data_IF_725859889904
#
_entry.id   IF_725859889904
#
_cell.length_a   1.000
_cell.length_b   1.000
_cell.length_c   1.000
_cell.angle_alpha   90.00
_cell.angle_beta   90.00
_cell.angle_gamma   90.00
#
_symmetry.space_group_name_H-M   'P 1'
#
loop_
_entity.id
_entity.type
_entity.pdbx_description
1 polymer ?
#
# COMPACT_ATOMS: atom_id res chain seq x y z
N UNK A 1 -11.65 -19.96 -7.58
CA UNK A 1 -10.71 -18.63 -7.47
C UNK A 1 -10.68 -17.80 -6.26
N UNK A 2 -9.78 -17.20 -6.03
CA UNK A 2 -9.79 -16.23 -5.49
C UNK A 2 -10.18 -15.01 -6.27
N UNK A 3 -11.37 -13.69 -6.01
CA UNK A 3 -12.57 -12.61 -6.97
C UNK A 3 -10.60 -11.96 -6.72
N UNK A 4 -10.07 -11.74 -8.09
CA UNK A 4 -9.40 -10.25 -8.09
C UNK A 4 -9.99 -9.02 -7.62
N UNK A 5 -9.87 -8.45 -7.21
CA UNK A 5 -10.70 -7.13 -6.78
C UNK A 5 -10.08 -5.75 -7.40
N UNK A 6 -8.37 -6.17 -7.56
CA UNK A 6 -7.69 -4.86 -8.25
C UNK A 6 -6.52 -5.64 -9.18
N UNK A 7 -6.28 -4.49 -10.18
CA UNK A 7 -5.62 -4.97 -11.18
C UNK A 7 -4.62 -3.69 -11.48
N UNK A 8 -3.49 -3.95 -11.64
CA UNK A 8 -2.68 -2.99 -11.40
C UNK A 8 -1.45 -2.96 -12.82
N UNK A 9 -1.02 -2.05 -13.73
CA UNK A 9 -0.11 -1.89 -14.22
C UNK A 9 1.03 -2.08 -13.52
N UNK A 10 2.38 -2.82 -13.86
CA UNK A 10 3.44 -3.03 -13.15
C UNK A 10 5.27 -2.85 -14.18
N UNK A 11 5.87 -1.90 -13.72
CA UNK A 11 6.97 -2.49 -14.59
C UNK A 11 8.11 -2.14 -13.61
N UNK A 12 9.10 -3.17 -14.11
CA UNK A 12 10.32 -3.52 -13.37
C UNK A 12 11.41 -4.40 -13.94
N UNK A 13 12.52 -4.19 -13.48
CA UNK A 13 13.80 -5.10 -13.33
C UNK A 13 13.74 -6.41 -12.67
N UNK A 14 13.93 -7.24 -13.35
CA UNK A 14 14.10 -8.64 -13.04
C UNK A 14 15.48 -8.98 -12.43
N UNK A 15 15.83 -9.07 -11.07
CA UNK A 15 16.43 -9.28 -10.25
C UNK A 15 17.19 -11.03 -9.68
N UNK A 16 18.06 -11.32 -9.41
CA UNK A 16 18.25 -12.18 -8.73
C UNK A 16 18.88 -12.27 -7.11
N UNK A 17 18.53 -13.66 -6.27
CA UNK A 17 19.39 -13.49 -5.15
C UNK A 17 19.31 -14.92 -4.69
N UNK A 18 20.01 -15.39 -3.99
CA UNK A 18 19.99 -16.59 -3.15
C UNK A 18 18.80 -17.48 -3.50
N UNK A 19 17.48 -16.95 -2.95
CA UNK A 19 16.45 -17.67 -3.47
C UNK A 19 15.87 -17.69 -4.55
N UNK A 20 16.32 -16.79 -5.64
CA UNK A 20 15.64 -17.07 -7.15
C UNK A 20 15.61 -15.54 -7.61
N UNK A 21 14.87 -15.82 -9.07
CA UNK A 21 14.46 -14.02 -9.53
C UNK A 21 13.25 -13.85 -8.75
N UNK A 22 13.36 -12.35 -8.66
CA UNK A 22 12.44 -11.39 -8.04
C UNK A 22 12.19 -10.36 -9.14
N UNK A 23 11.28 -9.26 -9.01
CA UNK A 23 10.99 -8.61 -10.08
C UNK A 23 11.19 -7.22 -9.08
N UNK A 24 12.03 -6.44 -9.50
CA UNK A 24 12.02 -5.21 -8.14
C UNK A 24 11.03 -4.34 -9.43
N UNK A 25 10.07 -3.45 -8.95
CA UNK A 25 9.16 -2.62 -9.51
C UNK A 25 9.84 -1.35 -9.51
N UNK A 26 9.86 -0.33 -11.09
CA UNK A 26 10.30 0.63 -11.11
C UNK A 26 9.37 1.98 -10.32
N UNK A 27 8.60 1.56 -9.26
CA UNK A 27 7.48 2.26 -8.81
C UNK A 27 6.62 1.18 -7.29
N UNK A 28 7.08 2.09 -6.08
CA UNK A 28 5.99 1.27 -5.26
C UNK A 28 5.36 1.05 -5.25
N UNK A 29 4.18 -0.03 -5.06
CA UNK A 29 3.04 0.36 -4.93
C UNK A 29 2.42 0.68 -3.24
N UNK A 30 1.79 1.92 -3.57
CA UNK A 30 0.75 2.65 -2.72
C UNK A 30 -0.38 1.84 -1.97
N UNK A 31 -0.53 1.10 -0.62
CA UNK A 31 -2.04 1.16 -0.35
C UNK A 31 -1.74 -0.32 0.49
N UNK A 32 -0.95 -0.78 0.59
CA UNK A 32 -0.40 -2.33 0.90
C UNK A 32 0.60 -2.12 2.18
N UNK A 33 0.39 -2.90 2.94
CA UNK A 33 0.94 -3.14 4.13
C UNK A 33 1.66 -4.54 3.71
N UNK A 34 2.84 -4.64 3.99
CA UNK A 34 3.51 -5.97 3.82
C UNK A 34 3.22 -7.23 3.76
N UNK A 35 3.64 -8.15 2.89
CA UNK A 35 2.80 -9.58 2.85
C UNK A 35 2.06 -10.36 1.91
N UNK A 36 1.49 -9.22 0.86
CA UNK A 36 0.25 -9.62 -0.06
C UNK A 36 0.51 -10.52 -0.69
N UNK A 37 0.09 -11.90 -1.55
CA UNK A 37 -0.09 -12.75 -2.34
C UNK A 37 -1.07 -11.80 -3.85
N UNK A 38 -0.42 -11.97 -4.55
CA UNK A 38 -0.88 -11.91 -5.98
C UNK A 38 -0.84 -12.79 -7.11
N UNK A 39 -1.24 -12.57 -8.56
CA UNK A 39 -0.83 -13.27 -9.46
C UNK A 39 -0.55 -11.80 -10.99
N UNK A 40 0.62 -12.78 -11.13
CA UNK A 40 1.72 -11.50 -12.33
C UNK A 40 1.22 -12.09 -13.40
N UNK A 41 0.62 -11.45 -14.26
CA UNK A 41 0.84 -11.38 -15.72
C UNK A 41 1.70 -10.58 -16.34
N UNK A 42 2.60 -11.48 -17.19
CA UNK A 42 3.80 -10.16 -18.12
C UNK A 42 3.05 -9.97 -19.20
N UNK A 43 3.46 -9.24 -19.83
CA UNK A 43 2.94 -8.57 -21.19
C UNK A 43 3.81 -9.94 -22.50
N UNK A 44 3.76 -10.90 -22.18
CA UNK A 44 4.80 -12.10 -22.77
C UNK A 44 4.01 -13.28 -22.73
N UNK A 45 2.98 -13.18 -21.77
CA UNK A 45 1.96 -14.13 -21.14
C UNK A 45 2.27 -15.07 -20.18
N UNK A 46 3.57 -14.88 -19.06
CA UNK A 46 3.78 -15.68 -18.48
C UNK A 46 2.47 -15.43 -17.20
N UNK A 47 2.11 -16.17 -16.72
CA UNK A 47 1.07 -16.30 -15.60
C UNK A 47 1.55 -16.56 -14.55
N UNK A 48 2.26 -15.55 -12.98
CA UNK A 48 2.56 -16.91 -11.61
C UNK A 48 2.21 -16.03 -10.67
N UNK A 49 1.88 -16.91 -9.75
CA UNK A 49 1.89 -16.40 -8.12
C UNK A 49 3.09 -15.72 -7.81
N UNK A 50 2.54 -14.81 -7.07
CA UNK A 50 3.72 -13.67 -6.41
C UNK A 50 3.32 -13.46 -4.94
N UNK A 51 4.32 -13.22 -4.08
CA UNK A 51 4.47 -12.62 -2.78
C UNK A 51 5.02 -11.25 -3.13
N UNK A 52 4.36 -10.36 -2.53
CA UNK A 52 4.29 -8.90 -2.70
C UNK A 52 5.18 -8.72 -1.59
N UNK A 53 6.16 -8.09 -1.32
CA UNK A 53 7.03 -7.44 -0.34
C UNK A 53 7.30 -5.27 -0.57
N UNK A 54 6.96 -4.77 -0.23
CA UNK A 54 7.34 -3.37 -0.12
C UNK A 54 7.92 -2.88 1.72
N UNK A 55 8.55 -2.48 0.92
CA UNK A 55 9.91 -1.87 1.94
C UNK A 55 9.44 -0.29 1.42
N UNK A 56 10.21 0.53 2.17
CA UNK A 56 9.83 2.30 2.33
C UNK A 56 10.00 2.79 1.11
N UNK A 57 10.50 2.21 0.22
CA UNK A 57 11.19 3.06 -0.93
C UNK A 57 10.25 1.82 -2.28
N UNK A 58 10.35 1.18 -2.00
CA UNK A 58 10.83 -0.12 -3.51
C UNK A 58 9.54 -1.35 -3.11
N UNK A 59 9.22 -1.87 -4.33
CA UNK A 59 8.20 -2.88 -4.02
C UNK A 59 9.18 -4.20 -5.08
N UNK A 60 9.05 -5.39 -3.99
CA UNK A 60 9.29 -6.76 -4.66
C UNK A 60 8.00 -7.65 -4.79
N UNK A 61 8.42 -8.03 -6.46
CA UNK A 61 7.68 -9.25 -6.86
C UNK A 61 8.46 -10.55 -6.59
N UNK A 62 8.24 -11.45 -5.85
CA UNK A 62 8.89 -12.89 -6.05
C UNK A 62 7.91 -13.88 -5.73
N UNK A 63 8.25 -14.22 -6.90
CA UNK A 63 7.74 -15.77 -7.38
C UNK A 63 7.35 -16.66 -6.33
N UNK A 64 6.17 -17.55 -6.60
CA UNK A 64 6.07 -18.38 -5.59
C UNK A 64 6.21 -19.95 -6.30
N UNK A 65 6.59 -19.62 -7.17
CA UNK A 65 7.04 -21.02 -8.11
C UNK A 65 8.04 -21.00 -8.70
N UNK A 66 8.90 -21.89 -8.97
CA UNK A 66 10.25 -22.05 -9.36
C UNK A 66 10.02 -21.84 -11.04
N UNK A 67 9.10 -21.47 -11.65
CA UNK A 67 8.43 -20.86 -13.15
C UNK A 67 9.28 -19.78 -13.09
N UNK A 68 10.07 -19.37 -13.53
CA UNK A 68 11.41 -18.31 -13.72
C UNK A 68 10.69 -17.32 -14.46
N UNK A 69 10.52 -16.06 -13.72
CA UNK A 69 10.46 -14.61 -14.17
C UNK A 69 11.90 -14.66 -15.68
N UNK A 70 10.99 -14.08 -16.29
CA UNK A 70 12.30 -13.87 -17.79
C UNK A 70 13.26 -12.65 -17.53
N UNK A 71 14.56 -12.67 -17.62
CA UNK A 71 15.62 -11.61 -18.05
C UNK A 71 15.35 -10.40 -17.74
N UNK A 72 15.92 -8.88 -17.01
CA UNK A 72 16.14 -7.83 -17.87
C UNK A 72 14.30 -7.24 -17.26
N UNK A 73 14.25 -6.47 -18.36
CA UNK A 73 13.08 -5.49 -17.89
C UNK A 73 11.58 -5.73 -18.18
N UNK A 74 10.91 -5.84 -17.85
CA UNK A 74 9.75 -6.89 -17.79
C UNK A 74 8.29 -5.64 -17.47
N UNK A 75 7.64 -5.68 -18.59
CA UNK A 75 5.72 -5.01 -18.42
C UNK A 75 4.90 -5.98 -17.53
N UNK A 76 3.85 -5.86 -17.27
CA UNK A 76 2.66 -7.14 -17.09
C UNK A 76 1.61 -5.95 -16.08
N UNK A 77 0.68 -6.67 -15.34
CA UNK A 77 -0.07 -6.99 -14.63
C UNK A 77 -0.26 -7.45 -13.50
N UNK A 78 -0.25 -6.85 -12.07
CA UNK A 78 -0.12 -7.46 -11.29
C UNK A 78 -1.87 -7.58 -10.69
N UNK A 79 -2.81 -8.51 -10.31
CA UNK A 79 -3.97 -9.25 -9.98
C UNK A 79 -3.80 -9.02 -8.86
N UNK A 80 -4.50 -8.30 -7.61
CA UNK A 80 -4.67 -8.30 -6.10
C UNK A 80 -5.99 -9.46 -5.88
N UNK A 81 -6.29 -10.69 -5.24
CA UNK A 81 -7.34 -10.92 -4.57
C UNK A 81 -8.38 -10.32 -3.42
N UNK A 82 -7.21 -9.24 -2.89
CA UNK A 82 -8.14 -8.36 -2.13
C UNK A 82 -7.72 -7.10 -2.45
N UNK A 83 -9.03 -6.45 -2.20
CA UNK A 83 -9.32 -5.00 -2.64
C UNK A 83 -8.06 -4.16 -1.75
N UNK A 84 -8.25 -2.88 -1.94
CA UNK A 84 -7.51 -2.24 -1.58
C UNK A 84 -8.18 -1.68 -0.03
N UNK A 85 -8.03 -2.01 1.10
CA UNK A 85 -8.06 -2.06 2.57
C UNK A 85 -7.87 -0.72 2.91
N UNK A 86 -8.20 -0.10 2.49
CA UNK A 86 -8.19 1.75 3.07
C UNK A 86 -8.73 1.26 4.44
N UNK A 87 -7.77 2.02 5.23
CA UNK A 87 -7.54 1.68 6.43
C UNK A 87 -8.80 2.67 7.32
N UNK A 88 -9.66 2.37 7.59
CA UNK A 88 -10.88 3.01 8.00
C UNK A 88 -10.12 3.81 9.18
N UNK A 89 -10.87 5.24 9.34
CA UNK A 89 -10.20 6.57 10.10
C UNK A 89 -10.60 5.85 11.13
N UNK A 90 -9.92 6.45 12.22
CA UNK A 90 -10.70 5.60 13.71
C UNK A 90 -11.71 6.62 14.06
N UNK A 91 -12.48 6.38 14.60
CA UNK A 91 -13.74 6.88 14.77
C UNK A 91 -13.36 8.69 16.10
N UNK A 92 -12.38 8.31 16.76
CA UNK A 92 -11.82 9.02 17.83
C UNK A 92 -10.79 10.12 17.08
N UNK A 93 -10.68 10.07 15.65
CA UNK A 93 -9.44 10.84 14.98
C UNK A 93 -10.75 11.62 14.43
N UNK A 94 -11.83 10.74 13.86
CA UNK A 94 -12.80 11.31 12.83
C UNK A 94 -13.94 12.73 13.91
N UNK A 95 -13.91 12.11 15.18
CA UNK A 95 -14.95 12.85 15.62
C UNK A 95 -14.30 14.41 16.04
N UNK A 96 -12.50 14.22 16.21
CA UNK A 96 -11.74 15.33 16.63
C UNK A 96 -11.60 16.52 15.41
N UNK A 97 -11.37 15.51 14.21
CA UNK A 97 -11.61 16.21 12.99
C UNK A 97 -13.10 16.86 12.63
N UNK A 98 -13.84 16.47 12.77
CA UNK A 98 -15.06 17.15 12.74
C UNK A 98 -15.75 17.91 13.81
N UNK A 99 -15.11 17.92 14.84
CA UNK A 99 -15.05 19.13 15.77
C UNK A 99 -14.29 20.26 15.37
N UNK A 100 -13.16 20.49 15.16
CA UNK A 100 -12.74 21.64 14.70
C UNK A 100 -12.52 22.01 12.95
N UNK A 101 -13.74 21.15 12.35
CA UNK A 101 -14.01 21.65 10.85
C UNK A 101 -13.28 21.44 10.12
N UNK A 102 -12.14 20.53 10.34
CA UNK A 102 -11.09 19.68 9.75
C UNK A 102 -11.96 18.37 8.46
N UNK A 103 -11.15 18.51 7.92
CA UNK A 103 -11.25 17.03 6.72
C UNK A 103 -10.15 15.99 6.57
N UNK A 104 -10.13 15.18 7.21
CA UNK A 104 -9.32 13.91 6.90
C UNK A 104 -9.46 13.13 5.63
N UNK A 105 -10.61 13.24 5.11
CA UNK A 105 -10.39 12.64 3.91
C UNK A 105 -9.94 13.79 2.85
N UNK A 106 -9.54 14.76 2.74
CA UNK A 106 -8.91 15.26 2.13
C UNK A 106 -7.23 15.50 1.80
N UNK A 107 -6.67 14.25 2.74
CA UNK A 107 -5.78 13.94 2.58
C UNK A 107 -5.46 12.79 1.33
N UNK A 108 -4.07 12.82 1.15
CA UNK A 108 -3.63 11.82 -0.28
C UNK A 108 -3.53 10.84 0.67
N UNK A 109 -3.53 9.60 -0.33
CA UNK A 109 -3.62 8.17 0.36
C UNK A 109 -2.48 7.80 0.95
N UNK A 110 -1.13 8.63 0.35
CA UNK A 110 0.40 8.68 1.30
C UNK A 110 0.10 9.59 2.59
N UNK A 111 -0.13 10.56 2.57
CA UNK A 111 -0.59 11.51 4.01
C UNK A 111 -1.44 10.80 4.83
N UNK A 112 -2.21 10.10 4.77
CA UNK A 112 -3.16 9.35 5.29
C UNK A 112 -2.73 8.24 6.04
N UNK A 113 -2.25 7.37 5.21
CA UNK A 113 -1.58 6.40 5.73
C UNK A 113 -0.60 6.61 6.51
N UNK A 114 0.64 7.93 6.55
CA UNK A 114 1.58 7.98 7.45
C UNK A 114 0.97 8.33 8.95
N UNK A 115 -0.29 9.31 8.55
CA UNK A 115 -1.39 9.72 9.47
C UNK A 115 -1.36 9.14 10.97
N UNK A 116 -2.27 7.71 10.04
CA UNK A 116 -2.67 6.76 10.67
C UNK A 116 -1.76 5.27 11.31
N UNK A 117 -0.76 5.32 10.48
CA UNK A 117 0.17 4.33 11.14
C UNK A 117 1.53 5.18 12.46
N UNK A 118 1.22 6.96 12.46
CA UNK A 118 1.62 7.55 13.10
C UNK A 118 0.46 7.38 14.71
N UNK A 119 -1.00 7.63 14.45
CA UNK A 119 -1.55 7.38 15.48
C UNK A 119 -1.96 5.87 16.34
N UNK A 120 -1.56 4.47 15.50
CA UNK A 120 -1.60 3.28 15.99
C UNK A 120 -0.40 2.71 16.92
N UNK A 121 1.03 3.69 16.66
CA UNK A 121 1.90 3.89 17.53
C UNK A 121 1.71 4.02 18.80
N UNK A 122 0.27 4.97 18.93
CA UNK A 122 0.81 5.64 20.46
C UNK A 122 0.21 4.11 21.54
N UNK A 123 1.12 4.34 22.32
CA UNK A 123 1.13 2.87 23.62
C UNK A 123 0.25 3.67 24.46
N UNK A 124 0.02 4.76 25.15
CA UNK A 124 -0.66 5.63 25.93
C UNK A 124 -2.23 6.19 25.54
N UNK A 125 -3.04 6.29 25.95
CA UNK A 125 -4.35 7.38 25.74
C UNK A 125 -3.97 8.86 25.51
N UNK A 126 -2.55 9.01 26.91
CA UNK A 126 -2.04 10.69 26.50
C UNK A 126 -1.65 10.99 25.34
N UNK A 127 -0.89 10.19 24.82
CA UNK A 127 -0.35 9.77 23.62
C UNK A 127 -1.21 9.73 22.45
N UNK A 128 -2.34 8.83 22.01
CA UNK A 128 -2.88 8.93 21.40
C UNK A 128 -3.53 10.15 21.22
N UNK A 129 -3.85 11.06 21.82
CA UNK A 129 -4.80 12.21 22.71
C UNK A 129 -4.11 13.49 21.88
N UNK A 130 -2.80 13.51 22.48
CA UNK A 130 -1.67 14.48 21.63
C UNK A 130 -1.25 14.31 20.50
N UNK A 131 -1.30 12.74 19.70
CA UNK A 131 -1.12 12.12 18.07
C UNK A 131 -2.14 13.08 17.41
N UNK A 132 -3.74 12.60 17.59
CA UNK A 132 -4.89 13.12 17.25
C UNK A 132 -5.00 14.78 17.35
N UNK A 133 -4.77 15.27 18.06
CA UNK A 133 -4.57 17.14 18.19
C UNK A 133 -3.45 17.42 17.07
N UNK A 134 -2.80 16.13 17.24
CA UNK A 134 -1.19 17.24 16.01
C UNK A 134 -1.82 17.04 14.24
N UNK A 135 -2.31 15.46 14.15
CA UNK A 135 -2.71 14.99 12.65
C UNK A 135 -3.82 16.44 12.60
N UNK A 136 -5.25 16.45 13.59
CA UNK A 136 -6.10 17.16 13.26
C UNK A 136 -5.47 19.07 12.80
N UNK A 137 -4.53 19.30 13.96
CA UNK A 137 -3.87 20.56 13.34
C UNK A 137 -3.40 20.57 12.22
N UNK A 138 -2.31 20.04 11.49
CA UNK A 138 -2.26 19.66 10.09
C UNK A 138 -3.33 19.12 9.10
N UNK A 139 -4.18 19.47 9.29
CA UNK A 139 -4.82 18.85 8.36
C UNK A 139 -5.76 20.02 7.68
N UNK A 140 -6.29 20.30 6.14
CA UNK A 140 -6.89 21.27 5.50
C UNK A 140 -8.39 22.01 6.14
N UNK A 141 -8.43 22.65 6.67
CA UNK A 141 -10.07 23.41 6.58
C UNK A 141 -11.49 22.79 5.76
N UNK A 142 -12.48 22.19 6.41
CA UNK A 142 -13.49 21.97 5.64
C UNK A 142 -13.72 22.44 4.79
N UNK A 143 -13.61 22.78 3.58
CA UNK A 143 -14.66 23.50 2.69
C UNK A 143 -15.57 23.45 2.51
N UNK A 144 -16.44 24.76 3.14
CA UNK A 144 -18.19 24.22 3.10
C UNK A 144 -18.41 24.96 1.77
N UNK A 145 -18.88 23.74 0.39
CA UNK A 145 -19.68 24.25 -0.52
C UNK A 145 -20.84 23.88 -0.36
#
# INVERSE_FOLDING_TARGET
MPQTTAALDVAGTVTADAAGRMLVLDRRLDGHDTFLTGQLELDTGIRLPVRVLTLDDITILRPRTAAGLPAGKVTGRLHLPHGWRRQPVPEDLAAAASRDGRDVEALSEPERRYALTYLNEATTDAIRTARIAAIVAALPERTLT
#
